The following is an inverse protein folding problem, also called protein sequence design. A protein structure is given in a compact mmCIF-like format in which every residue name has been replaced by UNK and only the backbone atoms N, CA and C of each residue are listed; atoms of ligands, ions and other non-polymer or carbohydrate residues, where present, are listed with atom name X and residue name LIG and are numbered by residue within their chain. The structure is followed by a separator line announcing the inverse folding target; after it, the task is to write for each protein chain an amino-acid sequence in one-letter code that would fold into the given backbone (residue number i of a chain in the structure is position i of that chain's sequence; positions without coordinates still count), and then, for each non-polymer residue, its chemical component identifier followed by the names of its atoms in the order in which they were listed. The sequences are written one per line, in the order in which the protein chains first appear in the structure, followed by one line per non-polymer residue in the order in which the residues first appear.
data_IF_413377279045
#
_entry.id   IF_413377279045
#
_cell.length_a   1.000
_cell.length_b   1.000
_cell.length_c   1.000
_cell.angle_alpha   90.00
_cell.angle_beta   90.00
_cell.angle_gamma   90.00
#
_symmetry.space_group_name_H-M   'P 1'
#
loop_
_entity.id
_entity.type
_entity.pdbx_description
1 polymer ?
#
# COMPACT_ATOMS: atom_id res chain seq x y z
N UNK A 1 -5.45 -4.15 -2.36
CA UNK A 1 -4.39 -3.35 -2.97
C UNK A 1 -5.59 -1.69 -3.41
N UNK A 2 -5.20 -0.85 -2.23
CA UNK A 2 -6.27 0.62 -2.46
C UNK A 2 -4.79 1.46 -3.09
N UNK A 3 -5.33 1.68 -4.05
CA UNK A 3 -4.85 3.51 -4.78
C UNK A 3 -5.46 4.66 -4.69
N UNK A 4 -5.02 5.65 -4.25
CA UNK A 4 -5.72 6.86 -4.33
C UNK A 4 -4.40 7.87 -5.06
N UNK A 5 -5.16 8.99 -5.88
CA UNK A 5 -4.58 9.69 -7.02
C UNK A 5 -5.14 11.40 -7.07
N UNK A 6 -4.12 12.06 -5.93
CA UNK A 6 -3.89 13.48 -6.60
C UNK A 6 -5.46 14.17 -5.82
N UNK A 7 -5.83 14.46 -6.38
CA UNK A 7 -7.24 14.66 -5.89
C UNK A 7 -8.29 13.77 -4.96
N UNK A 8 -8.05 12.70 -5.40
CA UNK A 8 -8.91 11.39 -4.29
C UNK A 8 -8.11 11.52 -2.92
N UNK A 9 -7.27 12.52 -2.55
CA UNK A 9 -6.30 12.37 -1.10
C UNK A 9 -7.21 13.80 -0.44
N UNK A 10 -7.31 13.24 0.60
CA UNK A 10 -8.05 13.87 1.96
C UNK A 10 -7.19 15.06 2.18
N UNK A 11 -5.85 15.16 2.48
CA UNK A 11 -4.69 15.86 2.83
C UNK A 11 -4.52 16.89 1.62
N UNK A 12 -4.93 18.30 1.76
CA UNK A 12 -4.40 18.81 0.31
C UNK A 12 -2.89 18.96 -0.05
N UNK A 13 -1.99 19.06 1.14
CA UNK A 13 -0.84 18.86 1.02
C UNK A 13 -0.09 17.40 0.09
N UNK A 14 -1.34 16.60 0.26
CA UNK A 14 -1.30 15.33 -0.74
C UNK A 14 -1.52 15.49 -2.21
N UNK A 15 -1.86 16.40 -2.56
CA UNK A 15 -3.05 16.50 -3.92
C UNK A 15 -1.95 16.49 -4.89
N UNK A 16 -0.39 16.32 -5.05
CA UNK A 16 0.36 16.37 -5.94
C UNK A 16 1.31 14.95 -6.07
N UNK A 17 0.53 13.62 -5.24
CA UNK A 17 1.39 12.65 -4.73
C UNK A 17 0.18 11.92 -5.41
N UNK A 18 0.30 10.23 -5.35
CA UNK A 18 0.01 9.30 -5.82
C UNK A 18 0.20 8.09 -4.36
N UNK A 19 -0.85 7.69 -3.94
CA UNK A 19 -0.62 6.79 -2.29
C UNK A 19 -0.98 5.08 -2.86
N UNK A 20 -0.05 3.58 -2.80
CA UNK A 20 -0.74 2.90 -3.21
C UNK A 20 -0.66 1.98 -2.05
N UNK A 21 -1.64 1.48 -1.48
CA UNK A 21 -1.29 0.79 -0.35
C UNK A 21 -2.10 -0.57 -0.27
N UNK A 22 -1.64 -1.27 0.79
CA UNK A 22 -2.38 -3.01 1.00
C UNK A 22 -1.90 -3.22 2.25
N UNK A 23 -3.08 -4.21 2.32
CA UNK A 23 -3.23 -3.99 4.01
C UNK A 23 -1.98 -5.86 4.43
N UNK A 24 -1.63 -6.19 5.13
CA UNK A 24 -0.97 -6.98 5.34
C UNK A 24 -1.70 -7.55 7.08
N UNK A 25 -1.52 -9.28 6.82
CA UNK A 25 -1.96 -9.88 8.19
C UNK A 25 -2.90 -11.12 7.12
N UNK A 26 -3.90 -12.01 8.36
CA UNK A 26 -4.88 -12.51 7.34
C UNK A 26 -6.38 -11.70 6.57
N UNK A 27 -6.71 -12.21 5.72
CA UNK A 27 -7.61 -11.66 4.96
C UNK A 27 -9.24 -11.10 5.81
N UNK A 28 -9.78 -12.45 7.11
CA UNK A 28 -10.57 -11.98 8.04
C UNK A 28 -9.81 -10.78 8.99
N UNK A 29 -8.63 -10.80 9.24
CA UNK A 29 -8.15 -10.08 10.22
C UNK A 29 -6.81 -8.97 10.20
N UNK A 30 -7.08 -8.01 8.80
CA UNK A 30 -5.92 -7.24 8.57
C UNK A 30 -5.65 -6.63 9.96
N UNK A 31 -3.91 -6.80 10.28
CA UNK A 31 -2.99 -6.48 11.05
C UNK A 31 -2.11 -5.23 10.90
N UNK A 32 -2.54 -4.22 9.77
CA UNK A 32 -2.00 -3.29 9.72
C UNK A 32 -2.07 -2.89 8.10
N UNK A 33 -1.16 -1.98 7.52
CA UNK A 33 -1.03 -1.30 6.31
C UNK A 33 0.12 -1.29 5.55
N UNK A 34 0.79 -1.53 4.78
CA UNK A 34 2.01 -0.76 4.23
C UNK A 34 1.44 -0.12 2.95
N UNK A 35 2.43 0.73 2.57
CA UNK A 35 2.28 1.76 1.12
C UNK A 35 3.46 2.40 0.53
N UNK A 36 3.23 2.59 -0.96
CA UNK A 36 4.38 3.60 -1.38
C UNK A 36 3.63 5.17 -1.80
N UNK A 37 4.51 6.21 -1.43
CA UNK A 37 3.71 6.94 -1.82
C UNK A 37 4.86 8.09 -3.60
N UNK A 38 4.12 8.24 -4.10
CA UNK A 38 5.35 8.91 -5.73
C UNK A 38 4.00 10.33 -5.85
N UNK A 39 5.12 10.37 -7.28
CA UNK A 39 4.22 11.16 -8.09
C UNK A 39 2.75 10.97 -8.65
N UNK A 40 2.18 11.67 -9.31
CA UNK A 40 0.60 11.62 -9.44
C UNK A 40 0.90 10.50 -11.43
N UNK A 41 1.87 10.39 -11.82
CA UNK A 41 2.60 9.69 -12.99
C UNK A 41 3.70 9.31 -12.09
N UNK A 42 2.99 7.75 -11.78
CA UNK A 42 4.14 6.92 -11.47
C UNK A 42 3.81 5.66 -12.40
N UNK A 43 4.82 4.39 -12.34
CA UNK A 43 4.64 2.96 -12.64
C UNK A 43 3.70 2.70 -11.67
N UNK A 44 2.43 2.57 -11.65
CA UNK A 44 1.47 2.10 -10.73
C UNK A 44 1.09 0.54 -10.78
N UNK A 45 1.12 -0.26 -12.29
CA UNK A 45 1.95 -1.56 -12.33
C UNK A 45 2.79 -2.54 -11.56
N UNK A 46 4.01 -1.92 -11.27
CA UNK A 46 5.09 -2.17 -10.29
C UNK A 46 4.78 -1.87 -9.32
N UNK A 47 4.66 -0.29 -9.12
CA UNK A 47 4.35 -0.01 -7.83
C UNK A 47 3.60 -1.25 -6.98
N UNK A 48 2.04 -1.31 -7.65
CA UNK A 48 1.02 -2.41 -7.14
C UNK A 48 1.54 -3.82 -6.81
N UNK A 49 2.74 -4.18 -7.83
CA UNK A 49 3.02 -5.33 -7.79
C UNK A 49 4.44 -5.27 -6.28
N UNK A 50 5.28 -4.67 -6.07
CA UNK A 50 6.55 -4.21 -5.50
C UNK A 50 5.67 -4.18 -3.79
N UNK A 51 4.65 -3.36 -3.48
CA UNK A 51 3.78 -3.68 -2.46
C UNK A 51 3.32 -4.49 -1.90
N UNK A 52 2.45 -5.39 -2.95
CA UNK A 52 2.34 -7.01 -2.85
C UNK A 52 2.94 -7.89 -2.31
N UNK A 53 4.03 -7.51 -2.60
CA UNK A 53 5.06 -8.50 -2.86
C UNK A 53 5.51 -8.45 -1.31
N UNK A 54 6.17 -7.33 -0.88
CA UNK A 54 6.18 -7.27 0.55
C UNK A 54 5.01 -7.22 1.60
N UNK A 55 3.76 -6.98 1.15
CA UNK A 55 2.78 -7.25 2.36
C UNK A 55 2.74 -8.63 2.35
N UNK A 56 2.83 -9.69 1.37
CA UNK A 56 3.03 -10.95 1.65
C UNK A 56 4.23 -11.32 2.39
N UNK A 57 5.37 -11.24 2.40
CA UNK A 57 6.04 -11.18 3.30
C UNK A 57 6.45 -11.02 4.56
N UNK A 58 6.11 -9.92 5.30
CA UNK A 58 5.31 -8.92 6.06
C UNK A 58 4.68 -9.84 6.78
N UNK A 59 3.43 -10.14 6.15
CA UNK A 59 1.77 -10.71 7.02
C UNK A 59 2.62 -12.32 6.91
N UNK A 60 3.49 -13.21 6.11
CA UNK A 60 4.42 -14.39 6.79
C UNK A 60 5.03 -13.91 7.78
N UNK A 61 6.04 -13.49 7.96
CA UNK A 61 7.19 -12.62 8.92
C UNK A 61 6.34 -13.05 10.21
N UNK A 62 5.29 -11.72 10.18
CA UNK A 62 4.33 -11.76 11.44
C UNK A 62 3.97 -13.03 11.95
N UNK A 63 3.52 -13.67 11.17
CA UNK A 63 2.13 -14.89 11.70
C UNK A 63 3.01 -15.84 11.97
N UNK A 64 4.54 -16.01 11.70
CA UNK A 64 5.50 -17.23 11.89
C UNK A 64 6.32 -16.80 13.37
N UNK A 65 6.11 -15.71 14.16
CA UNK A 65 6.71 -14.91 14.77
C UNK A 65 5.21 -14.91 16.36
N UNK A 66 4.27 -15.35 15.58
CA UNK A 66 2.96 -15.65 17.06
C UNK A 66 2.88 -17.00 17.42
#
# INVERSE_FOLDING_TARGET
VKVRIGSEQSETNLRSTSLVTVGYGSDSSPLGALGIIGPTRMDYAGSMAAVSAVARYVGRFINEGV
#
